data_IF_666562453349
#
_entry.id   IF_666562453349
#
_cell.length_a   1.000
_cell.length_b   1.000
_cell.length_c   1.000
_cell.angle_alpha   90.00
_cell.angle_beta   90.00
_cell.angle_gamma   90.00
#
_symmetry.space_group_name_H-M   'P 1'
#
loop_
_entity.id
_entity.type
_entity.pdbx_description
1 polymer ?
#
# COMPACT_ATOMS: atom_id res chain seq x y z
N UNK A 1 -13.51 11.56 -27.64
CA UNK A 1 -13.50 10.30 -28.90
C UNK A 1 -13.51 8.71 -28.08
N UNK A 2 -12.20 8.33 -28.80
CA UNK A 2 -12.56 7.12 -28.39
C UNK A 2 -11.58 6.71 -26.58
N UNK A 3 -11.17 7.83 -26.01
CA UNK A 3 -11.39 7.46 -24.41
C UNK A 3 -12.55 7.65 -24.11
N UNK A 4 -13.66 8.25 -24.32
CA UNK A 4 -14.51 7.99 -23.76
C UNK A 4 -15.28 6.81 -23.70
N UNK A 5 -15.26 5.88 -24.44
CA UNK A 5 -15.67 4.76 -24.88
C UNK A 5 -15.29 3.98 -24.10
N UNK A 6 -14.13 3.73 -22.71
CA UNK A 6 -13.88 3.27 -21.91
C UNK A 6 -15.05 3.32 -20.84
N UNK A 7 -15.96 4.12 -20.60
CA UNK A 7 -16.91 4.35 -20.25
C UNK A 7 -18.11 3.37 -20.23
N UNK A 8 -17.65 2.48 -21.46
CA UNK A 8 -18.49 1.34 -21.86
C UNK A 8 -19.09 0.37 -20.62
N UNK A 9 -20.59 0.09 -20.14
CA UNK A 9 -20.94 -1.17 -19.02
C UNK A 9 -20.21 -2.22 -19.63
N UNK A 10 -19.70 -2.72 -21.15
CA UNK A 10 -19.76 -3.85 -21.49
C UNK A 10 -17.74 -4.23 -21.00
N UNK A 11 -17.56 -5.21 -20.62
CA UNK A 11 -16.36 -5.01 -20.02
C UNK A 11 -15.56 -5.64 -21.40
N UNK A 12 -15.99 -6.30 -22.30
CA UNK A 12 -15.56 -7.09 -23.24
C UNK A 12 -14.74 -5.84 -24.53
N UNK A 13 -16.17 -4.32 -24.41
CA UNK A 13 -15.54 -3.83 -25.51
C UNK A 13 -14.46 -2.82 -24.92
N UNK A 14 -14.72 -2.54 -23.37
CA UNK A 14 -13.07 -1.89 -22.32
C UNK A 14 -12.08 -3.02 -23.06
N UNK A 15 -12.31 -3.72 -22.67
CA UNK A 15 -10.94 -5.05 -22.92
C UNK A 15 -10.66 -4.66 -24.47
N UNK A 16 -11.51 -4.76 -24.91
CA UNK A 16 -11.00 -4.61 -26.71
C UNK A 16 -9.90 -2.91 -27.01
N UNK A 17 -10.82 -2.02 -26.32
CA UNK A 17 -10.42 -0.48 -26.31
C UNK A 17 -8.77 -0.38 -25.55
N UNK A 18 -9.03 -1.26 -24.44
CA UNK A 18 -7.64 -1.30 -24.00
C UNK A 18 -6.40 -1.58 -24.80
N UNK A 19 -6.61 -2.69 -25.52
CA UNK A 19 -6.05 -3.22 -26.53
C UNK A 19 -5.48 -2.46 -27.90
N UNK A 20 -6.45 -1.68 -27.77
CA UNK A 20 -6.45 -0.72 -29.27
C UNK A 20 -5.08 0.72 -28.41
N UNK A 21 -5.98 1.42 -27.63
CA UNK A 21 -4.88 2.37 -27.20
C UNK A 21 -3.70 2.19 -26.47
N UNK A 22 -3.02 0.58 -25.89
CA UNK A 22 -2.06 0.42 -25.66
C UNK A 22 -0.99 0.32 -27.52
N UNK A 23 -2.11 -0.35 -28.33
CA UNK A 23 -0.88 -0.17 -29.68
C UNK A 23 -0.56 0.69 -30.02
N UNK A 24 -1.36 2.23 -30.13
CA UNK A 24 -1.71 3.59 -30.21
C UNK A 24 -0.67 3.76 -29.75
N UNK A 25 -0.69 4.19 -27.89
CA UNK A 25 0.65 4.52 -27.67
C UNK A 25 2.02 4.00 -27.80
N UNK A 26 2.24 3.12 -27.99
CA UNK A 26 2.96 2.23 -28.54
C UNK A 26 3.74 2.71 -29.36
N UNK A 27 2.75 2.26 -31.07
CA UNK A 27 3.50 3.02 -31.91
C UNK A 27 3.35 4.50 -32.46
N UNK A 28 2.74 5.13 -31.52
CA UNK A 28 2.32 6.60 -32.18
C UNK A 28 3.22 7.72 -31.13
N UNK A 29 4.42 7.78 -31.40
CA UNK A 29 5.08 8.11 -30.38
C UNK A 29 4.20 9.69 -30.33
N UNK A 30 4.09 10.71 -31.31
CA UNK A 30 3.61 12.22 -31.00
C UNK A 30 2.00 12.33 -30.41
N UNK A 31 1.59 10.48 -29.99
CA UNK A 31 0.15 11.00 -29.20
C UNK A 31 0.34 10.48 -28.33
N UNK A 32 1.33 10.06 -27.72
CA UNK A 32 1.52 9.75 -26.33
C UNK A 32 1.61 10.81 -25.09
N UNK A 33 2.14 12.02 -25.14
CA UNK A 33 1.74 12.87 -24.21
C UNK A 33 0.36 13.29 -23.91
N UNK A 34 -0.26 13.49 -25.19
CA UNK A 34 -2.08 13.59 -24.96
C UNK A 34 -2.70 12.75 -24.78
N UNK A 35 -2.15 11.28 -24.74
CA UNK A 35 -2.43 10.41 -24.54
C UNK A 35 -2.63 10.03 -22.96
N UNK A 36 -1.48 10.71 -22.48
CA UNK A 36 -1.49 10.77 -20.68
C UNK A 36 -2.28 11.57 -20.16
N UNK A 37 -1.86 12.89 -20.78
CA UNK A 37 -2.65 14.02 -20.03
C UNK A 37 -4.06 14.04 -20.17
N UNK A 38 -5.39 13.23 -21.38
CA UNK A 38 -6.56 13.22 -21.34
C UNK A 38 -6.73 11.82 -20.18
N UNK A 39 -6.40 10.91 -20.25
CA UNK A 39 -6.14 9.60 -18.53
C UNK A 39 -6.22 10.40 -17.69
N UNK A 40 -4.71 11.30 -17.21
CA UNK A 40 -5.21 12.25 -16.22
C UNK A 40 -6.50 12.94 -15.91
N UNK A 41 -6.86 13.38 -16.73
CA UNK A 41 -8.36 14.40 -16.43
C UNK A 41 -9.05 13.58 -16.24
N UNK A 42 -9.29 12.01 -16.99
CA UNK A 42 -10.07 11.26 -16.40
C UNK A 42 -10.50 11.25 -15.16
N UNK A 43 -9.35 10.68 -14.85
CA UNK A 43 -9.29 10.37 -13.27
C UNK A 43 -9.16 11.09 -12.44
N UNK A 44 -9.09 12.90 -12.66
CA UNK A 44 -8.79 13.92 -11.88
C UNK A 44 -10.36 14.23 -11.54
N UNK A 45 -11.31 13.99 -12.61
CA UNK A 45 -13.18 14.01 -12.59
C UNK A 45 -13.61 13.01 -12.45
N UNK A 46 -12.98 11.76 -12.39
CA UNK A 46 -13.13 10.60 -11.30
C UNK A 46 -13.16 10.86 -10.24
N UNK A 47 -11.68 10.80 -9.72
CA UNK A 47 -11.48 11.49 -8.05
C UNK A 47 -12.25 12.78 -7.47
N UNK A 48 -12.44 13.80 -8.18
CA UNK A 48 -12.93 14.97 -7.22
C UNK A 48 -14.32 15.25 -7.84
N UNK A 49 -14.89 14.95 -8.99
CA UNK A 49 -16.27 15.10 -9.16
C UNK A 49 -17.30 14.05 -9.38
N UNK A 50 -16.73 13.25 -9.96
CA UNK A 50 -18.16 12.04 -10.09
C UNK A 50 -18.15 10.96 -9.32
N UNK A 51 -16.93 10.18 -9.17
CA UNK A 51 -16.35 9.09 -8.41
C UNK A 51 -17.34 7.99 -9.23
N UNK A 52 -17.77 8.20 -10.60
CA UNK A 52 -18.05 7.30 -11.46
C UNK A 52 -17.38 6.85 -12.97
N UNK A 53 -16.73 5.96 -13.45
CA UNK A 53 -16.36 5.31 -14.24
C UNK A 53 -15.98 4.18 -14.53
N UNK A 54 -16.48 3.66 -15.52
CA UNK A 54 -16.68 2.24 -15.57
C UNK A 54 -14.89 1.89 -16.03
N UNK A 55 -14.05 2.30 -16.38
CA UNK A 55 -12.91 1.75 -17.16
C UNK A 55 -11.65 2.29 -16.51
N UNK A 56 -12.01 2.40 -15.44
CA UNK A 56 -10.51 2.99 -14.44
C UNK A 56 -9.68 1.54 -14.48
N UNK A 57 -10.06 0.34 -14.37
CA UNK A 57 -9.05 -1.10 -14.13
C UNK A 57 -7.76 -1.10 -15.46
N UNK A 58 -8.97 -0.72 -16.57
CA UNK A 58 -8.17 -0.80 -17.83
C UNK A 58 -7.45 0.13 -18.45
N UNK A 59 -7.38 1.20 -18.27
CA UNK A 59 -6.63 2.92 -17.95
C UNK A 59 -5.54 2.25 -17.30
N UNK A 60 -6.05 1.71 -15.80
CA UNK A 60 -4.43 1.57 -15.05
C UNK A 60 -3.90 0.24 -15.18
N UNK A 61 -4.13 -0.55 -16.52
CA UNK A 61 -3.45 -1.47 -17.07
C UNK A 61 -2.44 -1.19 -17.62
N UNK A 62 -2.93 -0.39 -18.75
CA UNK A 62 -2.37 0.01 -19.72
C UNK A 62 -1.15 1.35 -19.11
N UNK A 63 -1.53 2.00 -17.95
CA UNK A 63 -0.50 2.67 -17.48
C UNK A 63 0.47 1.43 -16.66
N UNK A 64 0.45 1.08 -16.18
CA UNK A 64 1.50 -0.28 -16.05
C UNK A 64 2.06 -0.47 -16.68
N UNK A 65 2.23 -0.88 -17.59
CA UNK A 65 2.98 -1.06 -19.08
C UNK A 65 3.64 -0.12 -19.12
N UNK A 66 2.75 1.40 -19.47
CA UNK A 66 3.59 2.82 -19.35
C UNK A 66 4.74 2.95 -18.35
N UNK A 67 4.11 2.83 -17.39
CA UNK A 67 5.48 3.08 -16.63
C UNK A 67 6.39 2.47 -16.13
N UNK A 68 6.03 1.17 -16.51
CA UNK A 68 7.35 0.28 -16.85
C UNK A 68 8.20 0.08 -17.81
N UNK A 69 7.65 0.80 -18.99
CA UNK A 69 8.53 1.34 -20.30
C UNK A 69 9.35 2.95 -19.99
N UNK A 70 9.05 3.21 -18.37
CA UNK A 70 9.52 5.24 -18.43
C UNK A 70 11.17 4.74 -18.52
N UNK A 71 12.02 6.09 -19.13
CA UNK A 71 13.07 6.28 -19.18
C UNK A 71 13.46 7.07 -17.66
N UNK A 72 14.90 6.78 -17.33
CA UNK A 72 15.35 6.97 -16.36
C UNK A 72 16.43 7.85 -16.67
N UNK A 73 16.46 8.87 -16.17
CA UNK A 73 15.94 10.00 -14.58
C UNK A 73 14.30 9.80 -15.11
N UNK A 74 13.33 9.90 -14.12
CA UNK A 74 11.96 10.37 -14.64
C UNK A 74 11.79 11.46 -14.92
N UNK A 75 10.91 11.76 -15.53
CA UNK A 75 10.52 13.40 -15.61
C UNK A 75 9.51 13.62 -14.33
N UNK A 76 9.86 14.72 -14.56
CA UNK A 76 8.90 15.48 -13.09
C UNK A 76 7.60 15.27 -13.13
N UNK A 77 6.34 15.30 -14.87
CA UNK A 77 5.59 15.33 -15.20
C UNK A 77 5.07 13.86 -14.10
N UNK A 78 5.89 12.87 -14.32
CA UNK A 78 5.49 11.49 -14.21
C UNK A 78 5.30 11.27 -12.60
N UNK A 79 6.66 12.22 -11.78
CA UNK A 79 6.65 12.12 -10.60
C UNK A 79 4.96 13.26 -9.94
N UNK A 80 4.77 13.64 -10.76
CA UNK A 80 3.60 14.63 -10.14
C UNK A 80 2.56 13.93 -10.32
N UNK A 81 2.15 13.16 -11.55
CA UNK A 81 1.54 12.00 -11.72
C UNK A 81 0.87 11.00 -10.80
N UNK A 82 2.53 10.83 -10.13
CA UNK A 82 2.02 9.44 -9.21
C UNK A 82 1.36 10.12 -7.97
N UNK A 83 1.51 11.58 -7.27
CA UNK A 83 1.71 12.17 -5.70
C UNK A 83 0.41 12.46 -6.25
N UNK A 84 -0.08 13.13 -7.30
CA UNK A 84 -1.33 13.58 -7.39
C UNK A 84 -2.21 13.18 -7.89
N UNK A 85 -2.23 12.04 -8.92
CA UNK A 85 -3.66 10.89 -9.19
C UNK A 85 -3.07 10.27 -8.75
N UNK A 86 -2.51 8.97 -9.36
CA UNK A 86 -2.51 7.79 -8.97
C UNK A 86 -2.65 7.72 -7.20
N UNK A 87 -1.90 8.02 -5.99
CA UNK A 87 -2.36 8.25 -4.11
C UNK A 87 -3.72 8.49 -4.29
N UNK A 88 -4.29 9.75 -4.76
CA UNK A 88 -5.72 10.25 -4.46
C UNK A 88 -6.77 8.97 -5.29
N UNK A 89 -6.74 8.45 -6.21
CA UNK A 89 -7.36 7.51 -6.60
C UNK A 89 -7.87 6.24 -5.48
N UNK A 90 -6.84 6.18 -4.55
CA UNK A 90 -7.02 5.31 -3.27
C UNK A 90 -8.24 5.79 -2.38
N UNK A 91 -8.47 6.98 -2.64
CA UNK A 91 -9.58 7.71 -1.42
C UNK A 91 -11.04 7.28 -1.99
N UNK A 92 -11.64 7.23 -3.33
CA UNK A 92 -12.57 6.01 -4.05
C UNK A 92 -13.56 5.20 -3.67
N UNK A 93 -14.54 5.41 -3.15
CA UNK A 93 -15.45 4.18 -2.51
C UNK A 93 -15.08 2.44 -3.19
N UNK A 94 -15.24 2.86 -5.02
CA UNK A 94 -15.02 1.45 -5.96
C UNK A 94 -13.69 1.11 -5.73
N UNK A 95 -12.92 1.17 -5.05
CA UNK A 95 -11.43 1.05 -5.04
C UNK A 95 -11.46 -0.35 -5.11
N UNK A 96 -12.12 -1.49 -4.52
CA UNK A 96 -12.21 -2.42 -4.98
C UNK A 96 -12.18 -3.17 -6.15
N UNK A 97 -12.63 -2.18 -7.30
CA UNK A 97 -12.94 -2.65 -8.68
C UNK A 97 -11.57 -2.68 -9.65
N UNK A 98 -10.52 -1.91 -9.07
CA UNK A 98 -9.65 -1.54 -9.74
C UNK A 98 -7.74 -1.42 -8.81
N UNK A 99 -8.36 -1.94 -7.56
CA UNK A 99 -6.88 -1.50 -6.40
C UNK A 99 -5.81 -2.32 -6.75
N UNK A 100 -5.85 -3.65 -7.52
CA UNK A 100 -4.74 -4.60 -8.15
C UNK A 100 -3.72 -3.75 -8.84
N UNK A 101 -4.61 -3.23 -9.88
CA UNK A 101 -3.61 -2.19 -11.16
C UNK A 101 -3.23 -1.29 -10.77
N UNK A 102 -4.05 -0.48 -9.23
CA UNK A 102 -3.27 0.54 -9.18
C UNK A 102 -2.22 0.53 -8.21
N UNK A 103 -2.20 -0.63 -7.43
CA UNK A 103 -0.66 -1.41 -6.35
C UNK A 103 -0.14 -1.53 -7.54
N UNK A 104 -0.16 -1.93 -8.01
CA UNK A 104 0.96 -2.88 -9.54
C UNK A 104 1.53 -1.23 -9.97
N UNK A 105 0.57 -0.21 -10.21
CA UNK A 105 1.44 0.94 -10.73
C UNK A 105 1.93 2.09 -10.12
N UNK A 106 1.87 1.35 -8.72
CA UNK A 106 2.30 2.12 -7.42
C UNK A 106 3.83 1.78 -7.41
N UNK A 107 4.05 0.27 -7.35
CA UNK A 107 5.23 -0.58 -7.37
C UNK A 107 6.15 -0.49 -8.08
N UNK A 108 5.69 -0.39 -9.52
CA UNK A 108 6.30 0.20 -11.20
C UNK A 108 7.34 1.33 -10.78
N UNK A 109 6.70 2.29 -9.96
CA UNK A 109 6.82 3.46 -9.56
C UNK A 109 8.05 3.33 -8.60
N UNK A 110 8.01 2.78 -8.18
CA UNK A 110 9.54 2.75 -6.67
C UNK A 110 10.16 2.16 -7.07
N UNK A 111 10.17 0.66 -8.18
CA UNK A 111 11.12 0.08 -8.86
C UNK A 111 11.60 0.93 -9.69
N UNK A 112 10.86 2.05 -10.32
CA UNK A 112 11.89 2.45 -11.34
C UNK A 112 12.59 3.88 -10.30
N UNK A 113 11.98 4.48 -9.09
CA UNK A 113 13.03 5.85 -8.87
C UNK A 113 12.01 5.22 -7.14
N UNK A 114 13.09 4.65 -6.17
CA UNK A 114 13.16 4.08 -4.76
C UNK A 114 13.14 5.31 -3.80
N UNK A 115 13.73 6.41 -4.57
CA UNK A 115 13.27 7.83 -4.08
C UNK A 115 11.96 8.30 -3.26
N UNK A 116 10.90 7.79 -4.35
CA UNK A 116 9.57 8.20 -4.32
C UNK A 116 8.94 6.82 -3.37
N UNK A 117 9.42 6.32 -2.83
CA UNK A 117 9.26 5.58 -1.67
C UNK A 117 8.08 6.02 -0.74
N UNK A 118 9.35 6.74 0.49
CA UNK A 118 8.66 7.76 1.15
C UNK A 118 7.31 8.86 0.99
N UNK A 119 7.12 9.94 -0.30
CA UNK A 119 6.11 10.42 -0.28
C UNK A 119 5.16 9.49 -0.66
N UNK A 120 5.24 8.23 -1.33
CA UNK A 120 4.03 7.10 -1.15
C UNK A 120 3.51 6.91 -0.12
N UNK A 121 4.38 6.39 0.72
CA UNK A 121 3.91 5.47 2.37
C UNK A 121 2.86 6.52 2.69
N UNK A 122 3.90 7.83 2.83
CA UNK A 122 2.93 9.20 3.52
C UNK A 122 1.97 9.42 3.01
N UNK A 123 1.93 9.48 1.86
CA UNK A 123 0.28 9.24 0.86
C UNK A 123 -0.46 8.49 1.22
N UNK A 124 -0.09 7.00 1.76
CA UNK A 124 -1.06 6.12 1.89
C UNK A 124 -1.50 6.40 3.63
N UNK A 125 -0.69 6.54 4.10
CA UNK A 125 -0.63 6.93 5.55
C UNK A 125 -1.67 7.81 6.03
N UNK A 126 -1.66 9.08 5.00
CA UNK A 126 -2.60 10.04 4.88
C UNK A 126 -4.37 9.97 4.32
N UNK A 127 -4.56 9.07 3.73
CA UNK A 127 -5.68 8.47 3.40
C UNK A 127 -5.97 7.16 3.63
N UNK A 128 -5.94 6.57 4.84
CA UNK A 128 -5.87 5.35 5.70
C UNK A 128 -6.93 4.96 6.20
N UNK A 129 -7.99 3.99 5.28
CA UNK A 129 -9.16 4.14 5.44
C UNK A 129 -9.79 4.21 7.53
N UNK A 130 -10.70 4.64 7.50
CA UNK A 130 -11.09 4.81 9.13
C UNK A 130 -12.65 3.92 9.23
N UNK A 131 -13.33 3.93 8.24
CA UNK A 131 -14.83 3.20 7.92
C UNK A 131 -14.97 2.29 7.40
N UNK A 132 -14.16 1.58 7.01
CA UNK A 132 -14.34 0.81 5.70
C UNK A 132 -12.72 -0.28 5.63
N UNK A 133 -13.30 -1.21 6.46
CA UNK A 133 -11.72 -2.66 6.68
C UNK A 133 -11.69 -3.54 6.00
N UNK A 134 -12.56 -3.44 4.74
CA UNK A 134 -12.17 -4.20 3.62
C UNK A 134 -11.09 -3.28 2.87
N UNK A 135 -11.50 -1.80 2.99
CA UNK A 135 -10.20 -1.04 2.52
C UNK A 135 -9.23 -1.15 3.26
N UNK A 136 -8.78 -1.11 4.56
CA UNK A 136 -7.79 -1.18 5.30
C UNK A 136 -7.25 -2.72 4.96
N UNK A 137 -8.13 -4.00 4.65
CA UNK A 137 -7.05 -5.03 4.30
C UNK A 137 -6.50 -4.56 3.19
N UNK A 138 -6.80 -4.20 1.88
CA UNK A 138 -6.56 -3.77 0.93
C UNK A 138 -4.72 -3.14 0.90
N UNK A 139 -5.07 -2.07 1.74
CA UNK A 139 -4.07 -1.10 1.94
C UNK A 139 -3.00 -1.87 2.53
N UNK A 140 -3.42 -2.66 3.40
CA UNK A 140 -2.61 -3.70 3.97
C UNK A 140 -1.76 -4.44 3.64
N UNK A 141 -2.26 -4.96 1.86
CA UNK A 141 -1.81 -5.81 1.00
C UNK A 141 -0.99 -5.03 0.07
N UNK A 142 -1.54 -4.14 -0.08
CA UNK A 142 -0.42 -2.69 -1.10
C UNK A 142 0.62 -2.56 -0.27
N UNK A 143 0.49 -2.72 0.88
CA UNK A 143 2.34 -2.03 1.38
C UNK A 143 2.77 -3.18 1.81
N UNK A 144 2.06 -4.78 1.78
CA UNK A 144 3.39 -5.54 1.67
C UNK A 144 3.92 -5.72 0.52
N UNK A 145 3.38 -5.33 -0.79
CA UNK A 145 3.52 -5.67 -1.77
C UNK A 145 4.48 -4.25 -2.57
N UNK A 146 4.62 -2.99 -1.66
CA UNK A 146 5.82 -2.22 -1.46
C UNK A 146 6.72 -2.49 -1.05
N UNK A 147 7.01 -2.79 0.56
CA UNK A 147 7.89 -3.48 1.31
C UNK A 147 8.56 -4.67 0.57
N UNK A 148 7.98 -5.29 -0.09
CA UNK A 148 8.87 -6.58 -1.01
C UNK A 148 9.71 -5.82 -1.91
N UNK A 149 9.80 -4.64 -2.23
CA UNK A 149 10.69 -3.99 -3.44
C UNK A 149 11.26 -2.80 -2.84
N UNK A 150 10.97 -2.68 -1.11
CA UNK A 150 11.42 -1.39 -0.34
C UNK A 150 13.03 -1.56 -0.25
N UNK A 151 13.83 -0.10 -0.68
CA UNK A 151 15.70 -0.43 -0.02
C UNK A 151 15.00 0.11 1.19
N UNK A 152 16.47 -1.09 2.01
CA UNK A 152 16.34 -0.49 3.58
C UNK A 152 16.86 0.74 3.70
N UNK A 153 17.74 1.34 2.67
CA UNK A 153 17.58 3.39 3.08
C UNK A 153 16.35 3.46 3.16
N UNK A 154 15.33 3.40 2.31
CA UNK A 154 13.90 3.72 2.82
C UNK A 154 13.28 3.67 3.50
N UNK A 155 13.06 2.19 3.63
CA UNK A 155 12.57 2.17 5.18
C UNK A 155 12.84 2.11 6.52
N UNK A 156 13.97 2.94 6.38
CA UNK A 156 14.73 3.42 7.89
C UNK A 156 14.17 5.06 7.66
N UNK A 157 13.48 5.63 6.58
CA UNK A 157 12.92 6.52 6.46
C UNK A 157 11.26 6.61 7.37
N UNK A 158 10.80 5.98 6.64
CA UNK A 158 9.43 5.35 7.29
C UNK A 158 8.92 4.56 8.01
N UNK A 159 9.68 3.33 8.63
CA UNK A 159 9.53 2.74 9.54
C UNK A 159 8.88 2.92 10.87
N UNK A 160 8.75 4.13 11.52
CA UNK A 160 8.10 4.92 12.41
C UNK A 160 6.88 4.91 12.21
N UNK A 161 6.55 5.70 11.33
CA UNK A 161 4.65 6.09 10.98
C UNK A 161 4.32 4.80 10.51
N UNK A 162 5.08 3.75 9.78
CA UNK A 162 4.21 2.72 9.13
C UNK A 162 4.35 1.76 10.20
N UNK A 163 4.91 1.67 11.25
CA UNK A 163 4.54 0.67 12.18
C UNK A 163 3.95 0.71 13.86
N UNK A 164 3.82 2.42 13.49
CA UNK A 164 2.24 3.14 14.33
C UNK A 164 1.34 2.42 13.93
N UNK A 165 1.31 2.99 12.97
CA UNK A 165 0.21 2.30 11.99
C UNK A 165 -0.36 0.83 12.10
N UNK A 166 0.55 0.17 11.46
CA UNK A 166 0.25 -1.33 11.65
C UNK A 166 0.39 -2.09 13.28
N UNK A 167 0.57 -0.90 14.35
CA UNK A 167 0.47 -1.51 15.59
C UNK A 167 -1.04 -1.07 15.87
N UNK A 168 -1.57 -0.71 15.23
CA UNK A 168 -3.47 -0.04 15.55
C UNK A 168 -3.94 -1.52 14.39
N UNK A 169 -3.89 -1.64 13.52
CA UNK A 169 -4.57 -2.89 12.54
C UNK A 169 -4.13 -3.67 13.50
N UNK A 170 -3.18 -4.39 14.24
CA UNK A 170 -2.80 -5.63 15.15
C UNK A 170 -3.68 -5.46 15.95
N UNK A 171 -3.92 -4.47 16.35
CA UNK A 171 -5.04 -3.86 17.91
C UNK A 171 -6.39 -3.65 17.25
N UNK A 172 -6.65 -3.93 16.05
CA UNK A 172 -8.11 -3.91 15.27
C UNK A 172 -9.00 -4.95 16.17
N UNK A 173 -10.19 -4.53 16.37
CA UNK A 173 -11.25 -5.81 17.04
C UNK A 173 -11.83 -6.37 15.86
N UNK A 174 -11.63 -6.17 14.65
CA UNK A 174 -11.73 -6.52 13.29
C UNK A 174 -10.99 -7.73 13.15
N UNK A 175 -10.95 -9.06 12.86
CA UNK A 175 -9.89 -9.84 12.87
C UNK A 175 -9.08 -10.00 11.80
N UNK A 176 -9.95 -9.66 10.34
CA UNK A 176 -9.26 -9.83 9.10
C UNK A 176 -8.87 -8.92 8.62
N UNK A 177 -8.61 -7.93 9.63
CA UNK A 177 -7.52 -6.29 9.67
C UNK A 177 -6.54 -6.40 10.34
N UNK A 178 -6.62 -7.62 12.01
CA UNK A 178 -5.09 -7.85 12.78
C UNK A 178 -4.84 -8.99 12.03
N UNK A 179 -5.20 -9.76 11.43
CA UNK A 179 -4.62 -11.09 10.54
C UNK A 179 -4.30 -10.66 9.57
N UNK A 180 -4.52 -10.03 8.77
CA UNK A 180 -3.77 -9.49 7.30
C UNK A 180 -2.46 -8.72 7.91
N UNK A 181 -2.42 -8.09 8.87
CA UNK A 181 -1.66 -7.54 9.38
C UNK A 181 -0.24 -7.96 9.92
N UNK A 182 -0.82 -8.92 11.08
CA UNK A 182 0.22 -10.07 11.73
C UNK A 182 0.79 -10.98 10.31
N UNK A 183 0.07 -11.08 9.48
CA UNK A 183 1.03 -12.08 8.40
C UNK A 183 2.21 -11.34 7.81
N UNK A 184 2.47 -10.26 8.30
CA UNK A 184 4.39 -9.49 7.53
C UNK A 184 4.58 -9.69 8.18
N UNK A 185 4.68 -10.83 9.47
CA UNK A 185 5.95 -11.27 9.78
C UNK A 185 6.11 -12.93 9.37
N UNK A 186 5.32 -13.63 8.26
CA UNK A 186 5.57 -14.34 7.51
C UNK A 186 6.30 -14.05 6.17
N UNK A 187 6.54 -12.92 6.13
CA UNK A 187 7.51 -12.31 4.91
C UNK A 187 8.63 -12.17 4.90
N UNK A 188 9.49 -13.53 4.68
CA UNK A 188 10.99 -13.17 4.89
C UNK A 188 11.37 -11.73 5.04
N UNK A 189 11.07 -11.63 3.89
CA UNK A 189 11.87 -9.92 3.34
C UNK A 189 11.62 -8.66 4.29
N UNK A 190 10.27 -8.73 4.85
CA UNK A 190 9.62 -7.67 5.95
C UNK A 190 10.25 -7.99 7.39
N UNK A 191 10.56 -9.57 7.88
CA UNK A 191 11.22 -9.54 8.77
C UNK A 191 12.95 -9.68 8.77
N UNK A 192 13.11 -9.47 7.73
CA UNK A 192 14.62 -9.03 7.71
C UNK A 192 15.52 -7.73 8.19
N UNK A 193 13.88 -6.98 7.67
CA UNK A 193 13.69 -5.43 7.65
C UNK A 193 13.41 -4.98 9.05
N UNK A 194 12.84 -5.84 9.88
CA UNK A 194 12.26 -5.48 11.10
C UNK A 194 13.51 -5.82 12.16
N UNK A 195 14.36 -6.80 11.46
CA UNK A 195 15.54 -7.80 12.88
C UNK A 195 16.69 -6.54 12.43
N UNK A 196 16.50 -6.18 11.41
CA UNK A 196 18.01 -4.66 11.36
C UNK A 196 18.00 -3.65 12.05
N UNK A 197 16.08 -3.54 11.97
CA UNK A 197 15.60 -2.22 13.12
C UNK A 197 15.13 -2.27 14.10
N UNK A 198 15.34 -3.25 14.98
CA UNK A 198 14.71 -4.12 16.09
C UNK A 198 14.44 -3.20 16.91
N UNK A 199 15.51 -2.50 17.33
CA UNK A 199 15.52 -1.47 18.39
C UNK A 199 14.77 -0.06 18.47
N UNK A 200 14.03 0.40 17.19
CA UNK A 200 12.72 1.15 16.67
C UNK A 200 11.85 0.59 16.62
N UNK A 201 11.48 -0.44 15.96
CA UNK A 201 10.25 -1.23 15.60
C UNK A 201 9.83 -1.66 17.17
N UNK A 202 10.75 -2.59 17.80
CA UNK A 202 9.88 -3.54 18.93
C UNK A 202 9.03 -2.33 20.13
N UNK A 203 9.75 -1.55 20.57
CA UNK A 203 9.11 -0.66 21.74
C UNK A 203 7.65 -0.07 21.03
N UNK A 204 8.01 -0.10 19.50
CA UNK A 204 6.36 0.35 19.13
C UNK A 204 5.54 -0.56 18.95
N UNK A 205 5.54 -1.88 18.88
CA UNK A 205 4.68 -3.00 18.41
C UNK A 205 4.72 -3.32 20.06
N UNK A 206 5.27 -3.72 20.62
CA UNK A 206 5.50 -4.26 22.08
C UNK A 206 3.42 -4.33 22.90
N UNK A 207 3.95 -3.06 23.24
CA UNK A 207 2.49 -2.62 23.69
C UNK A 207 1.07 -3.05 22.96
N UNK A 208 1.08 -2.83 22.10
CA UNK A 208 -0.01 -3.54 20.91
C UNK A 208 -0.10 -4.91 20.83
N UNK A 209 0.96 -5.46 20.66
CA UNK A 209 0.88 -7.17 20.93
C UNK A 209 0.56 -7.41 22.02
N UNK A 210 1.37 -7.46 23.16
CA UNK A 210 0.93 -7.57 24.82
C UNK A 210 -0.27 -7.80 24.74
N UNK A 211 -0.90 -6.67 24.64
CA UNK A 211 -2.29 -6.22 25.23
C UNK A 211 -3.04 -7.71 24.40
N UNK A 212 -2.79 -7.62 23.09
CA UNK A 212 -3.96 -8.18 22.83
C UNK A 212 -3.41 -9.45 22.56
N UNK A 213 -2.48 -9.99 23.11
CA UNK A 213 -2.00 -11.71 23.22
C UNK A 213 -3.32 -12.22 24.49
N UNK A 214 -3.85 -10.96 25.37
CA UNK A 214 -4.82 -11.19 26.96
C UNK A 214 -5.88 -11.02 26.27
N UNK A 215 -6.37 -9.81 25.37
CA UNK A 215 -7.85 -9.00 25.75
C UNK A 215 -8.07 -9.74 24.42
N UNK A 216 -7.73 -10.10 23.45
CA UNK A 216 -8.43 -10.46 21.96
C UNK A 216 -9.63 -11.74 22.04
N UNK A 217 -10.60 -11.14 21.69
CA UNK A 217 -11.65 -12.30 21.49
C UNK A 217 -11.61 -13.65 20.91
N UNK A 218 -10.76 -13.08 19.71
CA UNK A 218 -10.83 -14.14 18.74
C UNK A 218 -9.18 -15.07 19.04
N UNK A 219 -9.26 -16.31 19.37
CA UNK A 219 -8.05 -17.35 19.79
C UNK A 219 -7.00 -17.37 18.34
N UNK A 220 -7.38 -17.35 17.21
CA UNK A 220 -6.66 -17.45 16.54
C UNK A 220 -5.57 -16.52 16.25
N UNK A 221 -6.26 -14.95 16.33
CA UNK A 221 -5.37 -13.52 16.11
C UNK A 221 -4.70 -13.83 17.70
N UNK A 222 -4.70 -14.36 18.49
CA UNK A 222 -4.17 -14.56 19.75
C UNK A 222 -3.23 -15.24 19.26
N UNK A 223 -3.05 -16.73 19.19
CA UNK A 223 -2.13 -17.33 18.92
C UNK A 223 -0.98 -17.09 17.55
N UNK A 224 -1.69 -16.30 16.54
CA UNK A 224 -0.56 -15.27 15.64
C UNK A 224 0.52 -14.24 16.37
N UNK A 225 -0.15 -13.58 17.52
CA UNK A 225 0.32 -12.33 18.06
C UNK A 225 1.40 -13.22 19.11
N UNK A 226 0.80 -14.07 19.83
CA UNK A 226 2.05 -15.11 20.14
C UNK A 226 3.15 -15.65 19.52
N UNK A 227 2.72 -15.65 18.23
CA UNK A 227 4.20 -16.46 17.38
C UNK A 227 4.63 -15.07 16.86
N UNK A 228 3.95 -13.53 16.94
CA UNK A 228 4.78 -12.52 16.72
C UNK A 228 5.54 -12.32 18.03
N UNK A 229 5.30 -12.56 19.28
CA UNK A 229 5.97 -11.90 20.56
C UNK A 229 7.33 -12.88 20.38
N UNK A 230 7.18 -14.50 20.01
CA UNK A 230 8.38 -14.77 20.22
C UNK A 230 9.17 -14.77 19.16
N UNK A 231 9.14 -14.56 18.57
CA UNK A 231 9.98 -13.96 17.05
C UNK A 231 10.55 -12.68 17.68
N UNK A 232 10.07 -11.81 18.30
CA UNK A 232 10.94 -10.74 18.64
C UNK A 232 11.50 -10.84 19.78
N UNK A 233 11.06 -11.84 20.65
CA UNK A 233 11.94 -12.35 21.78
C UNK A 233 13.23 -12.95 21.39
N UNK A 234 13.13 -13.78 20.15
CA UNK A 234 14.28 -14.40 19.45
C UNK A 234 15.24 -13.37 18.71
N UNK A 235 14.41 -12.20 18.26
CA UNK A 235 15.49 -11.08 17.71
C UNK A 235 16.07 -10.41 18.91
N UNK A 236 15.82 -9.31 19.78
CA UNK A 236 16.03 -9.16 20.88
C UNK A 236 15.56 -9.01 22.16
N UNK A 237 15.77 -10.48 23.14
CA UNK A 237 15.56 -10.69 24.06
C UNK A 237 15.79 -9.92 25.32
N UNK A 238 16.92 -9.07 25.26
CA UNK A 238 17.41 -8.10 26.05
C UNK A 238 16.27 -6.79 26.24
N UNK A 239 16.16 -6.59 25.18
CA UNK A 239 14.81 -5.46 24.71
C UNK A 239 13.73 -6.22 25.11
N UNK A 240 13.05 -7.05 24.93
CA UNK A 240 11.74 -7.79 25.31
C UNK A 240 11.65 -7.91 26.51
N UNK A 241 12.80 -8.08 27.46
CA UNK A 241 12.60 -8.15 29.13
C UNK A 241 12.53 -7.25 29.45
N UNK A 242 13.41 -6.31 29.25
CA UNK A 242 13.06 -4.58 29.32
C UNK A 242 11.85 -3.92 29.56
N UNK A 243 10.80 -4.41 27.98
CA UNK A 243 9.54 -3.75 27.58
C UNK A 243 9.19 -4.51 28.25
N UNK A 244 8.83 -5.56 28.69
CA UNK A 244 7.91 -6.15 29.53
C UNK A 244 8.25 -6.06 30.94
N UNK A 245 9.01 -5.70 31.79
CA UNK A 245 9.03 -4.99 32.90
C UNK A 245 8.68 -3.51 33.01
N UNK A 246 9.06 -3.08 32.30
CA UNK A 246 8.36 -1.32 31.71
C UNK A 246 7.09 -1.33 32.10
N UNK A 247 5.86 -2.39 31.04
CA UNK A 247 4.90 -2.44 30.77
C UNK A 247 4.17 -3.04 32.20
N UNK A 248 4.52 -3.80 33.10
CA UNK A 248 4.20 -4.36 33.95
C UNK A 248 3.60 -3.15 35.07
N UNK A 249 4.90 -2.39 35.24
CA UNK A 249 5.21 -1.21 36.32
C UNK A 249 4.55 -0.61 35.98
N UNK A 250 3.97 0.06 35.13
CA UNK A 250 3.10 1.02 34.56
C UNK A 250 1.74 0.51 34.87
N UNK A 251 1.52 -0.43 34.50
CA UNK A 251 0.52 -0.96 34.87
C UNK A 251 -0.29 -0.74 36.37
N UNK A 252 0.68 -0.92 37.44
CA UNK A 252 0.68 -0.85 38.64
C UNK A 252 0.79 0.05 39.45
N UNK A 253 0.88 1.02 38.00
CA UNK A 253 0.76 2.75 38.74
C UNK A 253 -0.89 3.00 37.76
#
# INVERSE_FOLDING_TARGET
QLLELFDSEDPRERDYLKTVLHRIYGKFLGLRAFIRKQINNIFLRFVYETEHFNGVAELLEILGSIINGFALPLKAEHKQFLVKVLIPLHTVRSLSLFHAQLAYCIVQFLEKDPSLTEPVIRGLMKFWPKTCSQKEVMFLGELEEILDVIEPSQFVKIQEPLFKQIAKCVSSPHFQVAERALYYWNNEYIMSLIEENSNVILPIMFSSLYRISKEHWNPAIVALVYNVLKAFMEMNSTMFDELTATYKSDRQR
#
